data_IF_124716458483
#
_entry.id   IF_124716458483
#
_cell.length_a   1.000
_cell.length_b   1.000
_cell.length_c   1.000
_cell.angle_alpha   90.00
_cell.angle_beta   90.00
_cell.angle_gamma   90.00
#
_symmetry.space_group_name_H-M   'P 1'
#
loop_
_entity.id
_entity.type
_entity.pdbx_description
1 polymer ?
#
# COMPACT_ATOMS: atom_id res chain seq x y z
N UNK A 1 -2.18 -1.71 -6.23
CA UNK A 1 -2.15 -3.11 -6.63
C UNK A 1 -2.49 -3.85 -5.33
N UNK A 2 -4.18 -5.12 -5.09
CA UNK A 2 -3.40 -6.03 -4.09
C UNK A 2 -3.51 -7.46 -5.18
N UNK A 3 -2.83 -7.81 -4.51
CA UNK A 3 -2.41 -9.25 -4.99
C UNK A 3 -2.43 -10.48 -4.16
N UNK A 4 -3.38 -11.21 -4.40
CA UNK A 4 -3.82 -12.69 -3.78
C UNK A 4 -3.79 -13.77 -4.36
N UNK A 5 -3.15 -14.74 -3.67
CA UNK A 5 -2.99 -16.11 -4.27
C UNK A 5 -4.02 -17.20 -3.19
N UNK A 6 -4.42 -17.91 -4.14
CA UNK A 6 -5.57 -18.81 -3.34
C UNK A 6 -6.07 -20.44 -4.24
N UNK A 7 -7.02 -20.85 -3.81
CA UNK A 7 -7.53 -21.72 -4.12
C UNK A 7 -8.50 -21.26 -5.66
N UNK A 8 -8.54 -21.63 -6.64
CA UNK A 8 -9.41 -21.18 -7.90
C UNK A 8 -10.81 -21.20 -7.20
N UNK A 9 -11.29 -22.50 -6.58
CA UNK A 9 -12.34 -22.04 -6.14
C UNK A 9 -13.33 -21.04 -5.23
N UNK A 10 -12.20 -20.37 -4.56
CA UNK A 10 -11.77 -18.93 -3.67
C UNK A 10 -11.72 -17.56 -4.22
N UNK A 11 -11.97 -17.82 -5.52
CA UNK A 11 -11.40 -16.32 -5.87
C UNK A 11 -12.77 -15.46 -5.77
N UNK A 12 -13.69 -15.27 -5.88
CA UNK A 12 -14.81 -14.63 -5.56
C UNK A 12 -15.11 -14.37 -4.27
N UNK A 13 -14.77 -14.65 -3.41
CA UNK A 13 -15.23 -15.51 -2.09
C UNK A 13 -14.05 -13.81 -1.17
N UNK A 14 -12.82 -14.18 -1.73
CA UNK A 14 -11.31 -13.75 -1.71
C UNK A 14 -11.57 -12.11 -1.97
N UNK A 15 -12.18 -12.13 -3.18
CA UNK A 15 -12.47 -10.15 -3.89
C UNK A 15 -13.25 -9.37 -3.00
N UNK A 16 -14.62 -10.39 -2.75
CA UNK A 16 -15.20 -9.83 -2.11
C UNK A 16 -15.27 -9.29 -0.69
N UNK A 17 -14.29 -10.23 0.20
CA UNK A 17 -13.64 -9.73 1.24
C UNK A 17 -12.80 -8.83 1.59
N UNK A 18 -11.79 -8.76 0.33
CA UNK A 18 -10.83 -7.90 0.30
C UNK A 18 -11.61 -6.48 0.27
N UNK A 19 -12.92 -6.05 -0.83
CA UNK A 19 -13.64 -4.98 -0.93
C UNK A 19 -14.35 -4.72 0.11
N UNK A 20 -14.90 -5.40 0.85
CA UNK A 20 -15.02 -5.26 2.49
C UNK A 20 -14.28 -4.93 3.10
N UNK A 21 -12.95 -5.28 3.90
CA UNK A 21 -12.32 -5.01 3.94
C UNK A 21 -11.55 -3.12 4.12
N UNK A 22 -11.28 -3.10 2.69
CA UNK A 22 -11.20 -1.72 2.11
C UNK A 22 -12.78 -0.81 2.34
N UNK A 23 -13.73 -0.90 2.24
CA UNK A 23 -14.58 -0.42 2.51
C UNK A 23 -14.87 -0.03 4.06
N UNK A 24 -14.06 -0.98 5.20
CA UNK A 24 -14.18 -0.88 6.45
C UNK A 24 -12.97 0.17 6.51
N UNK A 25 -12.02 -0.35 6.10
CA UNK A 25 -11.21 0.72 6.08
C UNK A 25 -11.24 2.24 5.52
N UNK A 26 -12.03 2.53 5.09
CA UNK A 26 -12.27 3.73 4.24
C UNK A 26 -13.24 4.89 5.25
N UNK A 27 -14.45 3.94 5.87
CA UNK A 27 -14.90 4.63 6.63
C UNK A 27 -14.54 4.58 8.20
N UNK A 28 -13.59 3.43 8.64
CA UNK A 28 -13.26 3.47 9.92
C UNK A 28 -12.12 4.52 10.20
N UNK A 29 -11.29 3.62 9.28
CA UNK A 29 -9.76 3.77 9.31
C UNK A 29 -9.22 2.72 10.16
N UNK A 30 -7.79 2.80 10.14
CA UNK A 30 -6.28 1.87 10.94
C UNK A 30 -6.94 2.50 12.69
N UNK A 31 -6.85 1.25 13.44
CA UNK A 31 -6.41 1.54 14.54
C UNK A 31 -5.64 2.40 14.97
N UNK A 32 -5.14 2.70 16.57
CA UNK A 32 -4.28 3.33 16.78
C UNK A 32 -2.77 1.85 16.52
N UNK A 33 -3.24 1.00 17.20
CA UNK A 33 -1.89 0.07 17.18
C UNK A 33 -1.80 -0.23 16.08
N UNK A 34 -2.45 -0.64 14.98
CA UNK A 34 -2.02 -0.53 13.34
C UNK A 34 -1.50 0.19 13.06
N UNK A 35 -2.10 1.69 13.25
CA UNK A 35 -0.79 2.78 12.71
C UNK A 35 0.66 3.08 13.12
N UNK A 36 0.77 2.87 14.32
CA UNK A 36 1.97 2.45 14.98
C UNK A 36 2.95 1.26 14.64
N UNK A 37 2.50 -0.11 14.53
CA UNK A 37 2.87 -1.02 13.73
C UNK A 37 3.88 -0.57 12.37
N UNK A 38 2.45 -0.16 11.60
CA UNK A 38 2.86 0.62 10.01
C UNK A 38 3.38 1.61 10.21
N UNK A 39 4.04 2.75 10.88
CA UNK A 39 5.05 3.57 11.30
C UNK A 39 6.37 3.03 11.46
N UNK A 40 6.47 2.08 12.48
CA UNK A 40 7.82 1.62 13.53
C UNK A 40 8.07 0.90 12.03
N UNK A 41 7.01 -0.06 10.99
CA UNK A 41 8.00 -1.17 10.00
C UNK A 41 8.24 0.43 9.07
N UNK A 42 7.61 0.63 8.12
CA UNK A 42 7.88 1.94 7.34
C UNK A 42 9.14 2.72 7.49
N UNK A 43 9.53 2.88 9.02
CA UNK A 43 10.75 3.80 9.69
C UNK A 43 12.24 2.62 9.72
N UNK A 44 11.29 1.76 9.66
CA UNK A 44 12.86 -0.05 10.13
C UNK A 44 13.10 0.21 8.68
N UNK A 45 11.86 -0.19 7.72
CA UNK A 45 11.95 -0.77 6.37
C UNK A 45 13.40 0.33 6.01
N UNK A 46 12.86 2.07 6.13
CA UNK A 46 13.66 2.27 5.10
C UNK A 46 15.42 2.78 5.62
N UNK A 47 15.34 2.37 7.22
CA UNK A 47 16.86 2.68 7.81
C UNK A 47 17.35 1.53 7.26
N UNK A 48 16.89 0.23 6.78
CA UNK A 48 17.99 -0.71 6.13
C UNK A 48 17.86 -0.56 4.55
N UNK A 49 17.14 -0.21 4.14
CA UNK A 49 16.77 0.40 2.26
C UNK A 49 18.39 1.72 2.21
N UNK A 50 18.21 2.31 3.15
CA UNK A 50 19.49 3.41 2.78
C UNK A 50 20.60 3.22 3.02
N UNK A 51 20.99 1.81 3.61
CA UNK A 51 22.49 1.34 3.40
C UNK A 51 22.80 1.16 1.97
N UNK A 52 21.46 0.82 1.30
CA UNK A 52 22.38 0.04 -0.14
C UNK A 52 22.30 0.86 -1.14
N UNK A 53 22.95 0.29 -1.99
CA UNK A 53 23.31 0.88 -3.58
C UNK A 53 21.91 1.18 -4.27
N UNK A 54 21.43 -0.02 -4.02
CA UNK A 54 20.31 -0.18 -5.18
C UNK A 54 19.29 0.91 -4.85
N UNK A 55 18.80 0.86 -3.44
CA UNK A 55 17.64 1.92 -3.10
C UNK A 55 18.23 3.55 -3.42
N UNK A 56 19.54 3.99 -3.74
CA UNK A 56 19.81 5.16 -3.79
C UNK A 56 19.31 4.93 -5.33
N UNK A 57 20.12 4.42 -6.38
CA UNK A 57 19.88 4.32 -7.57
C UNK A 57 18.20 4.25 -7.82
N UNK A 58 17.71 3.81 -7.32
CA UNK A 58 16.10 3.85 -7.82
C UNK A 58 15.76 4.78 -7.12
N UNK A 59 15.81 5.92 -5.95
CA UNK A 59 15.48 6.73 -5.61
C UNK A 59 15.41 8.34 -6.23
N UNK A 60 16.72 7.81 -6.38
CA UNK A 60 17.15 8.90 -6.98
C UNK A 60 16.79 9.45 -8.86
N UNK A 61 17.00 8.28 -9.75
CA UNK A 61 16.42 7.85 -10.62
C UNK A 61 14.85 8.22 -10.88
N UNK A 62 14.12 7.58 -9.86
CA UNK A 62 13.14 7.64 -9.81
C UNK A 62 12.70 9.42 -9.83
N UNK A 63 13.16 10.15 -8.46
CA UNK A 63 12.58 11.65 -8.18
C UNK A 63 12.95 12.14 -9.38
N UNK A 64 14.48 12.25 -9.92
CA UNK A 64 14.69 12.91 -11.30
C UNK A 64 13.93 12.67 -12.48
N UNK A 65 13.94 11.40 -12.42
CA UNK A 65 12.59 11.54 -13.79
C UNK A 65 10.74 12.11 -13.20
N UNK A 66 10.32 12.12 -12.53
CA UNK A 66 9.30 12.32 -11.97
C UNK A 66 9.34 13.94 -11.72
N UNK A 67 10.57 14.87 -11.64
CA UNK A 67 10.92 15.85 -11.38
C UNK A 67 10.65 16.49 -9.96
N UNK A 68 11.06 15.70 -9.05
CA UNK A 68 10.53 15.59 -7.74
C UNK A 68 11.78 15.73 -6.89
N UNK A 69 11.44 16.37 -5.93
CA UNK A 69 12.57 16.97 -4.91
C UNK A 69 13.15 15.72 -4.20
N UNK A 70 13.99 15.38 -3.66
CA UNK A 70 15.35 14.76 -2.62
C UNK A 70 14.64 14.64 -1.62
N UNK A 71 14.39 13.81 -0.88
CA UNK A 71 14.03 14.10 0.98
C UNK A 71 14.70 13.85 1.53
N UNK A 72 15.42 14.37 2.43
CA UNK A 72 16.13 13.71 3.25
C UNK A 72 15.61 12.60 4.37
N UNK A 73 16.73 12.23 4.59
CA UNK A 73 16.50 10.37 5.83
C UNK A 73 15.43 10.95 7.08
N UNK A 74 16.12 12.04 7.67
CA UNK A 74 15.01 12.94 8.68
C UNK A 74 14.15 13.43 8.01
N UNK A 75 14.24 14.06 7.13
CA UNK A 75 13.01 14.49 6.74
C UNK A 75 11.64 13.79 6.38
N UNK A 76 11.88 12.67 6.14
CA UNK A 76 11.26 11.27 5.86
C UNK A 76 10.32 10.67 6.99
N UNK A 77 11.40 10.92 8.11
CA UNK A 77 11.02 10.46 9.43
C UNK A 77 9.87 11.05 10.24
N UNK A 78 10.50 12.39 9.88
CA UNK A 78 8.96 13.55 10.64
C UNK A 78 8.08 12.94 9.56
N UNK A 79 7.94 12.46 7.81
CA UNK A 79 6.32 13.04 7.37
C UNK A 79 5.96 11.47 7.77
N UNK A 80 6.40 10.58 8.13
CA UNK A 80 5.70 9.43 8.17
C UNK A 80 5.30 9.35 9.71
N UNK A 81 5.96 10.02 10.76
CA UNK A 81 5.47 10.23 11.92
C UNK A 81 4.09 11.31 12.29
N UNK A 82 4.42 12.24 10.91
CA UNK A 82 2.99 13.18 11.19
C UNK A 82 1.65 12.40 10.60
N UNK A 83 2.15 11.79 10.02
CA UNK A 83 0.63 10.52 9.54
C UNK A 83 -0.42 10.55 10.45
N UNK A 84 -2.01 11.05 10.35
CA UNK A 84 -2.41 11.05 11.15
C UNK A 84 -3.64 9.65 10.59
N UNK A 85 -4.70 8.97 11.58
CA UNK A 85 -5.84 8.19 10.99
C UNK A 85 -6.91 9.31 10.02
N UNK A 86 -6.94 10.67 10.51
CA UNK A 86 -8.02 11.24 10.02
C UNK A 86 -7.02 11.64 8.39
N UNK A 87 -5.98 11.76 8.42
CA UNK A 87 -5.40 11.96 6.54
C UNK A 87 -5.55 10.63 6.12
N UNK A 88 -4.85 10.03 6.46
CA UNK A 88 -5.16 8.46 5.76
C UNK A 88 -7.06 7.98 5.44
N UNK A 89 -7.84 8.34 6.43
CA UNK A 89 -9.20 8.33 5.71
C UNK A 89 -9.56 9.19 5.16
N UNK A 90 -9.67 10.69 5.00
CA UNK A 90 -9.70 11.12 3.99
C UNK A 90 -9.24 10.95 2.40
N UNK A 91 -7.80 10.33 2.35
CA UNK A 91 -7.03 10.46 1.41
C UNK A 91 -7.54 8.52 0.76
N UNK A 92 -8.32 7.55 1.37
CA UNK A 92 -9.03 6.91 1.23
C UNK A 92 -10.52 7.02 0.57
N UNK A 93 -11.04 8.56 1.00
CA UNK A 93 -12.48 8.80 0.58
C UNK A 93 -12.21 9.58 -0.53
N UNK A 94 -11.11 9.96 -0.98
CA UNK A 94 -10.38 11.07 -1.94
C UNK A 94 -10.38 9.76 -2.94
N UNK A 95 -9.47 9.04 -2.94
CA UNK A 95 -9.23 8.11 -3.95
C UNK A 95 -9.29 6.49 -4.24
N UNK A 96 -9.86 6.30 -3.22
CA UNK A 96 -10.77 5.18 -3.33
C UNK A 96 -11.59 4.30 -3.53
N UNK A 97 -12.19 4.27 -4.70
CA UNK A 97 -14.13 4.32 -5.35
C UNK A 97 -13.97 2.80 -5.86
N UNK A 98 -14.92 2.02 -5.04
CA UNK A 98 -15.10 0.80 -5.00
C UNK A 98 -15.80 0.50 -5.89
N UNK A 99 -16.53 1.80 -7.16
CA UNK A 99 -17.52 1.13 -7.83
C UNK A 99 -16.08 1.37 -9.13
N UNK A 100 -14.80 1.65 -9.09
CA UNK A 100 -14.22 1.73 -10.40
C UNK A 100 -12.64 1.05 -9.87
N UNK A 101 -12.76 -0.09 -10.48
CA UNK A 101 -11.68 -1.19 -10.40
C UNK A 101 -11.60 -2.70 -11.48
N UNK A 102 -9.97 -2.82 -11.57
CA UNK A 102 -10.04 -4.13 -12.64
C UNK A 102 -10.02 -5.16 -11.58
N UNK A 103 -10.22 -6.38 -11.82
CA UNK A 103 -9.82 -7.78 -11.63
C UNK A 103 -9.59 -8.50 -12.65
N UNK A 104 -8.38 -8.91 -12.65
CA UNK A 104 -7.69 -10.17 -13.25
C UNK A 104 -7.59 -11.54 -12.31
N UNK A 105 -8.16 -12.36 -12.84
CA UNK A 105 -8.07 -13.96 -12.30
C UNK A 105 -7.05 -15.17 -13.24
N UNK A 106 -5.86 -15.46 -12.42
CA UNK A 106 -5.57 -15.94 -13.47
C UNK A 106 -5.35 -17.63 -12.69
N UNK A 107 -5.83 -18.62 -14.14
CA UNK A 107 -5.90 -19.98 -13.27
C UNK A 107 -5.55 -20.62 -14.12
N UNK A 108 -5.26 -22.31 -13.84
CA UNK A 108 -4.13 -22.80 -14.19
C UNK A 108 -5.28 -23.39 -15.60
N UNK A 109 -4.54 -23.63 -16.73
CA UNK A 109 -4.72 -24.58 -17.99
C UNK A 109 -5.71 -26.05 -17.39
N UNK A 110 -5.00 -26.24 -16.80
CA UNK A 110 -6.02 -27.69 -16.22
C UNK A 110 -7.14 -27.47 -15.73
N UNK A 111 -7.87 -26.62 -15.36
CA UNK A 111 -9.04 -26.35 -14.90
C UNK A 111 -10.27 -25.56 -16.04
N UNK A 112 -9.92 -25.70 -17.02
CA UNK A 112 -10.87 -24.71 -18.50
C UNK A 112 -11.67 -26.58 -19.22
N UNK A 113 -12.07 -27.17 -17.93
CA UNK A 113 -12.77 -28.20 -18.51
C UNK A 113 -14.34 -28.25 -18.06
#
# INVERSE_FOLDING_TARGET
MILLGCDPAKTDKLADASLKILNDFKAKGPDKKTMELIKKQMLSTRAKNIQTNRFWLSYISGKVTQDEPLIAPSEYDNIVNSITKKEMVEFMKKYFKPEIYTRADMHPTTMQK
#
